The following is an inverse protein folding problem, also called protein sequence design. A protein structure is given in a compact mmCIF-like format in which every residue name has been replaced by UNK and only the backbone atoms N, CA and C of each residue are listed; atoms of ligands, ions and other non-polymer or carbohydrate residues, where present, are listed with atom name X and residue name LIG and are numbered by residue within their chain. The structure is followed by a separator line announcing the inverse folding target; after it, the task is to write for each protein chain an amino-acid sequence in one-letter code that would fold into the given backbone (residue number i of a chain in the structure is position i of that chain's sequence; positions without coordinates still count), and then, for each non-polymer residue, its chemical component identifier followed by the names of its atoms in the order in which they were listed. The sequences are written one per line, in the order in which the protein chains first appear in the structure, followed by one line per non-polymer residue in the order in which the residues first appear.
data_IF_807536014129
#
_entry.id   IF_807536014129
#
_cell.length_a   1.000
_cell.length_b   1.000
_cell.length_c   1.000
_cell.angle_alpha   90.00
_cell.angle_beta   90.00
_cell.angle_gamma   90.00
#
_symmetry.space_group_name_H-M   'P 1'
#
loop_
_entity.id
_entity.type
_entity.pdbx_description
1 polymer ?
#
# COMPACT_ATOMS: atom_id res chain seq x y z
N UNK A 1 -26.12 1.87 -0.92
CA UNK A 1 -25.68 0.77 -0.84
C UNK A 1 -23.84 0.69 -0.62
N UNK A 2 -23.78 -0.44 0.67
CA UNK A 2 -22.12 -0.80 0.40
C UNK A 2 -22.38 -1.77 -0.13
N UNK A 3 -21.13 -1.83 -1.30
CA UNK A 3 -21.03 -3.57 -2.09
C UNK A 3 -20.41 -3.85 -0.88
N UNK A 4 -20.63 -5.07 -0.59
CA UNK A 4 -20.26 -6.13 0.32
C UNK A 4 -18.85 -6.94 -0.57
N UNK A 5 -17.67 -6.83 0.73
CA UNK A 5 -16.54 -6.92 0.27
C UNK A 5 -16.35 -8.30 0.27
N UNK A 6 -15.98 -9.06 -0.78
CA UNK A 6 -16.47 -10.19 -0.86
C UNK A 6 -14.83 -11.60 -0.06
N UNK A 7 -15.12 -12.47 0.24
CA UNK A 7 -14.44 -12.76 1.22
C UNK A 7 -13.97 -14.37 0.14
N UNK A 8 -12.77 -14.55 0.46
CA UNK A 8 -11.70 -15.45 0.17
C UNK A 8 -12.52 -16.89 0.30
N UNK A 9 -13.06 -17.27 1.34
CA UNK A 9 -13.47 -18.40 1.63
C UNK A 9 -14.77 -18.08 2.52
N UNK A 10 -15.70 -19.46 2.66
CA UNK A 10 -16.56 -19.30 3.21
C UNK A 10 -16.65 -18.28 4.79
N UNK A 11 -18.00 -17.85 4.74
CA UNK A 11 -17.82 -16.92 6.39
C UNK A 11 -18.59 -17.78 7.39
N UNK A 12 -18.12 -18.35 8.29
CA UNK A 12 -18.72 -19.71 9.18
C UNK A 12 -18.90 -18.21 10.58
N UNK A 13 -19.99 -17.95 10.20
CA UNK A 13 -20.62 -17.10 11.74
C UNK A 13 -20.29 -17.74 12.92
N UNK A 14 -20.16 -19.14 13.27
CA UNK A 14 -19.98 -19.38 14.68
C UNK A 14 -19.08 -19.26 14.91
N UNK A 15 -17.97 -19.98 14.21
CA UNK A 15 -16.53 -19.50 14.66
C UNK A 15 -16.15 -17.90 14.78
N UNK A 16 -16.79 -17.21 13.66
CA UNK A 16 -16.49 -15.75 14.18
C UNK A 16 -17.02 -15.03 15.55
N UNK A 17 -18.37 -15.88 16.03
CA UNK A 17 -18.96 -15.11 16.96
C UNK A 17 -18.39 -15.25 18.14
N UNK A 18 -18.11 -17.24 18.80
CA UNK A 18 -16.96 -17.41 19.22
C UNK A 18 -15.89 -16.33 19.81
N UNK A 19 -14.97 -16.65 18.54
CA UNK A 19 -13.48 -15.28 18.74
C UNK A 19 -14.23 -13.91 19.51
N UNK A 20 -15.03 -13.74 18.40
CA UNK A 20 -16.01 -12.13 19.15
C UNK A 20 -16.31 -11.84 20.86
N UNK A 21 -16.84 -13.14 21.64
CA UNK A 21 -16.84 -13.51 22.49
C UNK A 21 -15.45 -13.55 23.50
N UNK A 22 -14.58 -14.38 22.76
CA UNK A 22 -13.30 -14.53 23.80
C UNK A 22 -12.85 -12.80 23.56
N UNK A 23 -12.98 -12.39 22.36
CA UNK A 23 -12.02 -10.63 22.37
C UNK A 23 -12.60 -10.01 23.18
N UNK A 24 -14.40 -10.00 23.31
CA UNK A 24 -15.04 -9.15 24.50
C UNK A 24 -14.36 -9.56 25.92
N UNK A 25 -13.92 -10.64 26.19
CA UNK A 25 -13.36 -10.65 27.67
C UNK A 25 -14.39 -10.69 28.64
N UNK A 26 -14.14 -10.13 30.01
CA UNK A 26 -15.32 -9.90 31.28
C UNK A 26 -16.04 -8.62 30.85
N UNK A 27 -15.69 -7.78 29.88
CA UNK A 27 -16.45 -6.59 29.55
C UNK A 27 -17.95 -6.58 29.37
N UNK A 28 -18.63 -5.39 29.42
CA UNK A 28 -19.89 -5.38 29.18
C UNK A 28 -19.98 -5.28 27.45
N UNK A 29 -21.41 -5.30 26.45
CA UNK A 29 -21.27 -5.35 25.28
C UNK A 29 -21.09 -4.03 25.17
N UNK A 30 -21.69 -3.40 26.02
CA UNK A 30 -21.58 -1.39 25.80
C UNK A 30 -19.94 -0.82 25.69
N UNK A 31 -19.50 -1.49 26.91
CA UNK A 31 -17.66 -0.83 27.07
C UNK A 31 -17.18 -1.39 25.63
N UNK A 32 -17.49 -2.60 25.69
CA UNK A 32 -16.29 -3.57 24.56
C UNK A 32 -16.83 -2.57 22.95
N UNK A 33 -18.08 -2.44 22.83
CA UNK A 33 -18.98 -1.44 21.74
C UNK A 33 -18.10 -0.18 21.70
N UNK A 34 -17.60 0.56 22.76
CA UNK A 34 -17.11 2.05 23.21
C UNK A 34 -15.16 2.05 22.73
N UNK A 35 -14.93 1.03 23.29
CA UNK A 35 -13.44 0.49 22.95
C UNK A 35 -13.05 0.13 21.71
N UNK A 36 -14.11 -0.10 20.64
CA UNK A 36 -14.22 -0.88 19.45
C UNK A 36 -14.30 0.55 18.55
N UNK A 37 -14.92 1.19 19.15
CA UNK A 37 -15.81 2.28 18.44
C UNK A 37 -16.68 2.13 17.68
N UNK A 38 -17.40 0.92 17.77
CA UNK A 38 -18.47 0.42 16.74
C UNK A 38 -19.47 0.59 18.22
N UNK A 39 -21.01 0.75 17.01
CA UNK A 39 -22.32 0.48 18.29
C UNK A 39 -22.39 -0.79 18.47
N UNK A 40 -23.30 -0.06 20.08
CA UNK A 40 -23.36 -1.40 20.95
C UNK A 40 -24.60 -2.70 20.16
N UNK A 41 -25.18 -2.22 19.15
CA UNK A 41 -26.65 -2.55 18.36
C UNK A 41 -25.59 -3.47 17.45
N UNK A 42 -24.47 -2.44 16.94
CA UNK A 42 -23.62 -3.88 15.99
C UNK A 42 -23.06 -5.20 17.13
N UNK A 43 -22.52 -4.84 17.77
CA UNK A 43 -21.61 -6.14 18.90
C UNK A 43 -23.18 -7.00 18.96
N UNK A 44 -23.43 -6.41 19.27
CA UNK A 44 -24.90 -7.63 20.06
C UNK A 44 -25.53 -8.50 18.66
N UNK A 45 -25.84 -7.95 17.93
CA UNK A 45 -26.28 -8.37 16.45
C UNK A 45 -25.09 -9.77 15.93
N UNK A 46 -23.69 -9.10 16.09
CA UNK A 46 -22.51 -10.11 15.80
C UNK A 46 -22.54 -11.08 16.46
N UNK A 47 -22.37 -10.98 17.71
CA UNK A 47 -22.36 -11.97 18.79
C UNK A 47 -23.64 -12.84 18.98
N UNK A 48 -24.69 -12.63 18.35
CA UNK A 48 -26.12 -13.37 18.60
C UNK A 48 -26.02 -13.86 17.08
N UNK A 49 -25.33 -14.16 16.30
CA UNK A 49 -25.37 -14.41 14.77
C UNK A 49 -26.31 -13.88 13.81
N UNK A 50 -26.73 -12.72 14.15
CA UNK A 50 -28.14 -12.16 13.37
C UNK A 50 -27.52 -10.98 12.24
N UNK A 51 -26.73 -11.98 11.50
CA UNK A 51 -25.50 -11.38 10.37
C UNK A 51 -25.55 -12.07 9.37
N UNK A 52 -25.87 -11.50 8.02
CA UNK A 52 -25.90 -12.25 6.90
C UNK A 52 -24.50 -12.50 6.08
N UNK A 53 -23.34 -11.27 6.71
CA UNK A 53 -22.42 -10.91 5.71
C UNK A 53 -21.39 -10.87 6.68
N UNK A 54 -20.16 -11.21 6.30
CA UNK A 54 -18.98 -10.71 7.29
C UNK A 54 -18.57 -9.53 7.08
N UNK A 55 -17.78 -9.41 8.57
CA UNK A 55 -17.49 -7.89 8.91
C UNK A 55 -16.32 -7.54 7.89
N UNK A 56 -16.23 -6.40 7.85
CA UNK A 56 -15.29 -6.26 6.67
C UNK A 56 -13.81 -5.77 7.68
N UNK A 57 -12.88 -5.76 6.85
CA UNK A 57 -11.09 -6.30 7.63
C UNK A 57 -11.16 -5.06 8.45
N UNK A 58 -11.26 -3.72 8.48
CA UNK A 58 -11.09 -2.91 9.30
C UNK A 58 -12.11 -2.82 10.51
N UNK A 59 -13.05 -3.64 10.79
CA UNK A 59 -14.22 -3.79 11.73
C UNK A 59 -13.69 -4.98 12.30
N UNK A 60 -12.94 -5.73 12.01
CA UNK A 60 -11.76 -6.99 12.37
C UNK A 60 -10.62 -5.93 13.14
N UNK A 61 -10.09 -5.18 12.44
CA UNK A 61 -8.92 -4.68 13.25
C UNK A 61 -9.33 -3.91 14.13
N UNK A 62 -9.87 -3.10 14.12
CA UNK A 62 -11.31 -2.51 15.04
C UNK A 62 -11.17 -3.19 16.06
N UNK A 63 -11.55 -4.25 16.31
CA UNK A 63 -11.70 -5.34 16.97
C UNK A 63 -10.70 -6.02 18.18
N UNK A 64 -9.73 -6.63 17.02
CA UNK A 64 -8.71 -7.01 17.15
C UNK A 64 -7.43 -5.80 17.90
N UNK A 65 -7.72 -4.47 17.68
CA UNK A 65 -6.96 -3.95 18.77
C UNK A 65 -7.20 -3.43 20.19
N UNK A 66 -8.43 -4.16 20.45
CA UNK A 66 -8.75 -3.71 21.95
C UNK A 66 -9.18 -5.20 22.86
N UNK A 67 -9.26 -6.54 21.89
CA UNK A 67 -9.53 -7.89 21.98
C UNK A 67 -8.80 -7.93 23.64
N UNK A 68 -9.63 -8.88 24.17
CA UNK A 68 -8.84 -9.74 25.19
C UNK A 68 -8.68 -10.92 24.80
N UNK A 69 -8.06 -12.17 26.02
CA UNK A 69 -7.89 -13.59 26.03
C UNK A 69 -6.82 -13.75 24.58
N UNK A 70 -6.07 -12.44 23.98
CA UNK A 70 -4.98 -12.69 23.23
C UNK A 70 -5.85 -13.27 21.49
N UNK A 71 -6.94 -12.65 21.58
CA UNK A 71 -7.54 -13.12 20.20
C UNK A 71 -6.54 -11.92 19.16
N UNK A 72 -6.13 -12.46 17.97
CA UNK A 72 -5.48 -11.86 16.96
C UNK A 72 -6.56 -11.17 15.84
N UNK A 73 -6.10 -10.16 15.34
CA UNK A 73 -6.54 -9.75 13.98
C UNK A 73 -5.97 -10.95 13.00
N UNK A 74 -5.60 -11.68 12.44
CA UNK A 74 -5.31 -13.00 12.09
C UNK A 74 -6.65 -14.17 12.04
N UNK A 75 -6.73 -14.55 13.68
CA UNK A 75 -7.69 -15.13 13.70
C UNK A 75 -9.23 -14.64 13.52
N UNK A 76 -9.16 -13.52 13.67
CA UNK A 76 -10.77 -12.58 13.34
C UNK A 76 -10.95 -13.03 11.72
N UNK A 77 -9.82 -12.27 10.91
CA UNK A 77 -9.85 -12.43 8.91
C UNK A 77 -9.92 -13.68 9.01
N UNK A 78 -9.46 -15.14 8.86
CA UNK A 78 -9.74 -16.50 9.14
C UNK A 78 -11.39 -16.51 9.42
N UNK A 79 -11.65 -16.44 10.43
CA UNK A 79 -13.03 -16.65 10.98
C UNK A 79 -14.50 -16.03 9.79
N UNK A 80 -13.89 -14.58 9.56
CA UNK A 80 -14.42 -13.89 8.63
C UNK A 80 -14.63 -14.32 7.07
N UNK A 81 -13.93 -15.03 6.56
CA UNK A 81 -13.57 -15.95 5.20
C UNK A 81 -12.65 -15.00 4.48
N UNK A 82 -11.87 -14.12 5.25
CA UNK A 82 -10.59 -13.19 4.53
C UNK A 82 -9.21 -14.42 4.78
N UNK A 83 -8.39 -14.22 3.69
CA UNK A 83 -6.94 -14.36 3.97
C UNK A 83 -6.17 -13.61 4.55
N UNK A 84 -6.10 -14.11 5.29
CA UNK A 84 -4.79 -13.00 6.60
C UNK A 84 -3.73 -12.81 5.29
N UNK A 85 -3.24 -13.65 4.82
CA UNK A 85 -1.61 -12.90 4.28
C UNK A 85 -2.02 -11.52 3.45
N UNK A 86 -3.11 -11.48 2.74
CA UNK A 86 -3.38 -11.04 2.19
C UNK A 86 -3.65 -9.39 2.89
N UNK A 87 -3.53 -9.01 4.36
CA UNK A 87 -4.24 -8.10 5.32
C UNK A 87 -3.56 -7.94 6.52
N UNK A 88 -2.22 -9.20 6.53
CA UNK A 88 -0.99 -8.46 7.70
C UNK A 88 -0.01 -8.57 6.75
N UNK A 89 0.20 -8.66 5.27
CA UNK A 89 1.27 -8.45 5.06
C UNK A 89 1.96 -6.77 4.86
N UNK A 90 1.50 -5.95 5.12
CA UNK A 90 2.28 -4.35 5.74
C UNK A 90 2.92 -4.32 6.89
N UNK A 91 4.08 -4.48 7.15
CA UNK A 91 4.91 -3.86 8.00
C UNK A 91 4.98 -2.77 8.45
N UNK A 92 3.96 -1.62 7.93
CA UNK A 92 3.51 -0.57 7.92
C UNK A 92 2.69 -0.24 9.05
N UNK A 93 2.45 0.56 10.07
CA UNK A 93 1.70 0.77 11.21
C UNK A 93 0.56 0.93 10.72
N UNK A 94 0.02 1.05 11.76
CA UNK A 94 -1.52 1.69 11.66
C UNK A 94 -2.22 3.34 11.43
N UNK A 95 -1.13 3.69 12.05
CA UNK A 95 -1.29 5.10 11.88
C UNK A 95 -2.23 5.96 10.43
N UNK A 96 -2.30 7.15 10.98
CA UNK A 96 -2.91 7.71 9.62
C UNK A 96 -1.97 7.59 8.68
N UNK A 97 -3.19 7.84 6.99
CA UNK A 97 -2.80 7.20 5.96
C UNK A 97 -1.23 8.47 5.49
N UNK A 98 -1.32 9.67 6.39
CA UNK A 98 -0.26 10.81 6.36
C UNK A 98 1.33 9.87 6.69
N UNK A 99 1.01 9.71 8.16
CA UNK A 99 2.15 8.72 8.75
C UNK A 99 2.28 7.69 7.88
N UNK A 100 2.01 6.80 7.34
CA UNK A 100 2.48 5.35 6.76
C UNK A 100 2.99 5.86 5.49
N UNK A 101 2.42 6.82 4.81
CA UNK A 101 3.16 7.11 3.32
C UNK A 101 4.37 7.87 3.80
N UNK A 102 4.92 8.90 4.79
CA UNK A 102 6.24 8.94 5.35
C UNK A 102 7.00 7.86 5.57
N UNK A 103 6.24 7.20 6.76
CA UNK A 103 6.60 5.90 7.10
C UNK A 103 7.58 4.96 5.90
N UNK A 104 6.42 4.99 4.89
CA UNK A 104 6.64 4.15 3.11
C UNK A 104 7.86 4.99 2.62
N UNK A 105 7.74 6.08 2.68
CA UNK A 105 8.60 7.03 1.85
C UNK A 105 10.11 7.05 2.27
N UNK A 106 10.37 6.90 3.75
CA UNK A 106 11.74 6.71 4.36
C UNK A 106 12.14 5.28 4.40
N UNK A 107 11.58 4.27 4.11
CA UNK A 107 11.51 3.16 4.34
C UNK A 107 12.34 2.58 3.01
N UNK A 108 11.48 3.11 1.65
CA UNK A 108 11.90 2.81 0.22
C UNK A 108 12.62 3.73 -0.11
N UNK A 109 12.68 5.08 0.25
CA UNK A 109 14.12 5.63 -0.06
C UNK A 109 15.67 4.74 0.85
N UNK A 110 15.55 4.37 1.49
CA UNK A 110 16.36 3.59 2.78
C UNK A 110 16.74 2.35 1.54
N UNK A 111 16.06 1.36 1.14
CA UNK A 111 16.07 0.40 0.37
C UNK A 111 16.42 0.88 -0.91
N UNK A 112 16.13 1.54 -2.10
CA UNK A 112 16.23 2.42 -3.51
C UNK A 112 18.07 2.61 -2.99
N UNK A 113 18.60 3.27 -2.05
CA UNK A 113 19.56 4.16 -1.65
C UNK A 113 20.50 2.44 -1.29
N UNK A 114 20.11 1.73 -0.68
CA UNK A 114 20.83 0.50 -0.43
C UNK A 114 21.10 -0.05 -1.78
N UNK A 115 20.42 -0.35 -2.50
CA UNK A 115 19.93 -1.23 -4.06
C UNK A 115 21.54 -0.52 -4.56
N UNK A 116 21.07 0.87 -4.97
CA UNK A 116 22.07 2.03 -5.80
C UNK A 116 23.35 2.29 -5.47
N UNK A 117 23.66 1.78 -4.01
CA UNK A 117 25.80 1.26 -3.23
C UNK A 117 25.80 0.23 -3.56
N UNK A 118 24.70 -0.86 -3.63
CA UNK A 118 25.38 -2.44 -4.70
C UNK A 118 25.55 -2.25 -6.15
N UNK A 119 25.30 -1.29 -6.56
CA UNK A 119 25.52 -0.96 -7.71
C UNK A 119 26.87 -0.47 -8.41
N UNK A 120 27.86 -0.31 -9.12
CA UNK A 120 29.22 0.03 -9.59
C UNK A 120 28.68 1.76 -10.36
N UNK A 121 27.94 2.54 -10.08
CA UNK A 121 27.28 3.60 -10.40
C UNK A 121 27.92 4.63 -9.40
N UNK A 122 28.13 5.44 -9.90
CA UNK A 122 28.61 6.93 -9.29
C UNK A 122 27.19 7.57 -9.10
N UNK A 123 26.64 7.62 -7.86
CA UNK A 123 25.60 8.20 -7.52
C UNK A 123 25.78 9.41 -6.33
N UNK A 124 24.14 10.59 -6.31
CA UNK A 124 24.31 11.28 -5.25
C UNK A 124 22.59 11.70 -5.10
N UNK A 125 22.50 11.79 -3.98
CA UNK A 125 20.77 12.24 -3.55
C UNK A 125 21.17 13.92 -3.69
N UNK A 126 20.44 14.58 -4.67
CA UNK A 126 20.07 15.99 -5.01
C UNK A 126 19.16 16.50 -4.30
N UNK A 127 18.06 15.94 -3.93
CA UNK A 127 17.22 16.38 -2.93
C UNK A 127 16.13 15.69 -2.69
N UNK A 128 15.22 16.04 -1.75
CA UNK A 128 13.68 15.69 -1.14
C UNK A 128 13.18 16.65 -1.29
N UNK A 129 11.95 16.03 -2.60
CA UNK A 129 11.05 17.71 -2.26
C UNK A 129 10.14 17.23 -1.02
N UNK A 130 10.45 18.28 -0.05
CA UNK A 130 8.61 18.62 1.06
C UNK A 130 7.68 19.26 0.41
N UNK A 131 7.91 19.73 -0.74
CA UNK A 131 6.71 20.29 -1.62
C UNK A 131 5.70 19.35 -2.28
N UNK A 132 4.35 19.70 -1.93
CA UNK A 132 3.19 19.13 -2.37
C UNK A 132 3.33 19.43 -3.72
N UNK A 133 3.74 20.33 -4.28
CA UNK A 133 4.07 20.90 -5.80
C UNK A 133 5.25 20.31 -6.52
N UNK A 134 6.32 19.56 -5.91
CA UNK A 134 6.91 19.03 -6.15
C UNK A 134 6.68 17.28 -7.48
N UNK A 135 6.68 17.26 -8.60
CA UNK A 135 6.35 16.02 -9.51
C UNK A 135 7.51 14.86 -9.01
N UNK A 136 7.99 15.15 -7.87
CA UNK A 136 8.68 13.52 -7.31
C UNK A 136 9.02 14.07 -5.71
N UNK A 137 9.12 12.54 -5.56
CA UNK A 137 9.30 12.44 -3.84
C UNK A 137 11.06 12.60 -3.59
N UNK A 138 11.93 11.67 -4.43
CA UNK A 138 13.45 11.77 -4.56
C UNK A 138 13.62 12.10 -5.67
N UNK A 139 14.91 12.47 -5.63
CA UNK A 139 15.90 12.60 -7.18
C UNK A 139 17.06 12.17 -6.62
N UNK A 140 17.90 11.13 -7.64
CA UNK A 140 18.87 10.70 -7.50
C UNK A 140 19.77 11.32 -8.73
N UNK A 141 20.81 11.93 -9.08
CA UNK A 141 21.83 12.31 -10.01
C UNK A 141 23.13 11.00 -10.18
N UNK A 142 22.93 10.36 -11.31
CA UNK A 142 24.08 9.72 -11.39
C UNK A 142 24.80 10.36 -12.50
N UNK A 143 26.14 9.92 -12.27
CA UNK A 143 27.23 10.33 -12.93
C UNK A 143 27.14 9.42 -14.28
N UNK A 144 26.51 8.51 -15.22
CA UNK A 144 26.40 7.86 -16.46
C UNK A 144 25.83 8.92 -17.78
N UNK A 145 26.66 8.39 -18.52
CA UNK A 145 26.63 8.90 -19.98
C UNK A 145 24.62 8.95 -20.44
N UNK A 146 24.10 7.40 -19.70
CA UNK A 146 22.81 7.49 -20.43
C UNK A 146 21.93 7.69 -19.36
N UNK A 147 22.33 7.25 -18.47
CA UNK A 147 21.28 8.27 -17.19
C UNK A 147 22.43 9.23 -16.15
N UNK A 148 21.37 10.18 -16.53
CA UNK A 148 21.75 11.24 -15.53
C UNK A 148 20.80 11.63 -14.21
N UNK A 149 19.48 12.11 -14.55
CA UNK A 149 18.36 11.97 -13.28
C UNK A 149 17.65 10.81 -13.40
N UNK A 150 17.63 10.32 -12.22
CA UNK A 150 16.19 9.59 -11.77
C UNK A 150 15.40 9.96 -10.45
N UNK A 151 14.50 9.48 -10.89
CA UNK A 151 13.42 10.65 -9.79
C UNK A 151 12.71 9.32 -9.65
N UNK A 152 11.75 9.16 -8.12
CA UNK A 152 11.24 8.38 -7.86
C UNK A 152 9.92 8.97 -6.91
N UNK A 153 8.59 8.30 -7.42
CA UNK A 153 7.28 8.73 -6.71
C UNK A 153 6.96 7.40 -5.63
N UNK A 154 6.88 7.77 -4.19
CA UNK A 154 6.45 6.47 -3.76
C UNK A 154 4.88 6.58 -3.35
N UNK A 155 4.16 5.34 -4.16
CA UNK A 155 3.12 5.16 -3.60
C UNK A 155 2.56 4.06 -2.62
N UNK A 156 2.49 4.25 -1.55
CA UNK A 156 2.06 3.18 -0.44
C UNK A 156 0.25 3.01 -1.20
N UNK A 157 0.15 1.46 -0.70
CA UNK A 157 -0.99 0.95 -0.80
C UNK A 157 -2.19 1.72 0.86
N UNK A 158 -3.54 2.26 -0.06
CA UNK A 158 -4.71 2.53 0.52
C UNK A 158 -5.07 1.52 0.70
N UNK A 159 -5.64 1.14 2.30
CA UNK A 159 -6.29 0.12 3.16
C UNK A 159 -7.69 -0.06 2.60
N UNK A 160 -7.94 -1.35 2.09
CA UNK A 160 -9.71 -1.96 1.20
C UNK A 160 -10.84 -1.41 2.28
N UNK A 161 -10.73 -0.65 3.05
CA UNK A 161 -11.84 0.23 3.60
C UNK A 161 -12.31 1.21 3.64
N UNK A 162 -11.67 1.64 2.24
CA UNK A 162 -11.80 3.13 1.71
C UNK A 162 -12.33 2.75 -0.02
N UNK A 163 -13.00 2.43 -0.11
CA UNK A 163 -13.86 1.97 -1.67
C UNK A 163 -13.74 2.76 -2.33
N UNK A 164 -14.07 3.87 -1.68
CA UNK A 164 -14.12 5.39 -2.23
C UNK A 164 -12.86 5.98 -2.82
N UNK A 165 -11.87 5.44 -2.49
CA UNK A 165 -9.97 5.07 -2.66
C UNK A 165 -9.77 4.78 -3.92
N UNK A 166 -10.12 3.34 -4.02
CA UNK A 166 -9.62 2.91 -5.47
C UNK A 166 -9.86 3.41 -6.35
N UNK A 167 -11.34 4.41 -6.61
CA UNK A 167 -11.13 4.79 -7.79
C UNK A 167 -10.32 6.16 -7.91
N UNK A 168 -10.00 6.38 -6.42
CA UNK A 168 -9.21 7.90 -6.43
C UNK A 168 -7.29 7.72 -6.52
N UNK A 169 -7.26 5.87 -6.97
CA UNK A 169 -5.72 5.88 -7.05
C UNK A 169 -5.47 6.04 -8.43
N UNK A 170 -6.49 5.03 -9.48
CA UNK A 170 -6.26 5.96 -10.45
C UNK A 170 -6.01 7.49 -10.50
N UNK A 171 -7.13 8.01 -10.13
CA UNK A 171 -7.25 9.10 -10.50
C UNK A 171 -5.67 10.03 -9.85
N UNK A 172 -5.11 9.65 -8.90
CA UNK A 172 -4.18 10.08 -8.67
C UNK A 172 -2.72 9.39 -9.27
N UNK A 173 -2.99 8.45 -10.01
CA UNK A 173 -1.61 7.95 -11.04
C UNK A 173 -1.92 9.39 -12.34
N UNK A 174 -3.49 9.29 -12.63
CA UNK A 174 -3.07 9.99 -13.76
C UNK A 174 -2.38 11.75 -13.53
N UNK A 175 -2.60 12.00 -12.42
CA UNK A 175 -2.24 13.40 -11.69
C UNK A 175 -0.64 12.97 -12.19
N UNK A 176 -0.08 12.04 -11.44
CA UNK A 176 1.10 12.06 -11.21
C UNK A 176 1.23 11.97 -13.13
N UNK A 177 1.16 11.30 -13.99
CA UNK A 177 1.51 11.39 -15.07
C UNK A 177 1.28 12.62 -15.49
N UNK A 178 0.20 13.58 -14.98
CA UNK A 178 0.53 15.25 -15.59
C UNK A 178 1.14 15.57 -15.44
N UNK A 179 1.76 15.44 -13.94
CA UNK A 179 2.78 16.09 -13.20
C UNK A 179 4.34 15.66 -14.52
N UNK A 180 4.42 14.59 -14.32
CA UNK A 180 5.41 14.13 -15.48
C UNK A 180 5.78 14.84 -16.47
N UNK A 181 4.41 15.45 -17.52
CA UNK A 181 4.19 16.36 -18.43
C UNK A 181 5.22 17.31 -18.43
N UNK A 182 5.26 17.92 -17.39
CA UNK A 182 6.22 19.10 -16.72
C UNK A 182 7.52 18.76 -16.52
N UNK A 183 8.01 17.50 -17.05
CA UNK A 183 9.19 17.46 -16.15
C UNK A 183 10.60 17.26 -17.64
N UNK A 184 11.56 17.55 -17.41
CA UNK A 184 12.44 17.11 -18.52
C UNK A 184 12.32 15.99 -19.18
N UNK A 185 12.10 15.85 -20.55
CA UNK A 185 11.95 14.77 -20.86
C UNK A 185 13.85 14.63 -22.02
N UNK A 186 13.89 13.48 -21.71
CA UNK A 186 15.39 12.96 -22.32
C UNK A 186 15.34 11.42 -22.47
N UNK A 187 16.71 11.15 -23.18
CA UNK A 187 16.80 9.90 -23.15
C UNK A 187 17.85 9.68 -22.11
N UNK A 188 18.21 10.57 -20.99
CA UNK A 188 18.90 10.61 -19.54
C UNK A 188 18.38 10.71 -18.37
N UNK A 189 16.84 10.65 -18.53
CA UNK A 189 15.75 10.61 -17.04
C UNK A 189 15.36 9.49 -17.46
N UNK A 190 14.94 9.16 -16.31
CA UNK A 190 14.42 8.21 -15.59
C UNK A 190 13.19 7.87 -14.75
N UNK A 191 12.07 7.80 -14.53
CA UNK A 191 11.11 7.83 -13.79
C UNK A 191 10.74 6.79 -12.82
N UNK A 192 10.87 6.69 -11.88
CA UNK A 192 10.21 5.36 -11.14
C UNK A 192 8.94 5.59 -9.81
N UNK A 193 7.96 4.44 -10.46
CA UNK A 193 6.87 4.71 -9.51
C UNK A 193 7.24 3.28 -8.46
N UNK A 194 7.36 3.74 -7.21
CA UNK A 194 7.76 2.79 -5.88
C UNK A 194 6.56 2.12 -5.17
N UNK A 195 6.26 1.33 -4.74
CA UNK A 195 5.03 0.68 -4.19
C UNK A 195 5.73 -0.66 -3.60
N UNK A 196 4.95 -0.81 -2.31
CA UNK A 196 4.73 -2.22 -1.20
C UNK A 196 3.82 -2.99 -1.82
N UNK A 197 2.70 -2.50 -2.57
CA UNK A 197 1.59 -3.07 -2.61
C UNK A 197 1.66 -3.82 -4.55
N UNK A 198 1.06 -5.41 -4.44
CA UNK A 198 1.14 -5.96 -5.54
C UNK A 198 -0.01 -5.46 -6.49
N UNK A 199 -0.96 -5.08 -6.23
CA UNK A 199 -2.38 -4.75 -6.55
C UNK A 199 -2.23 -3.41 -7.25
N UNK A 200 -1.24 -2.32 -6.26
CA UNK A 200 -1.15 -1.22 -7.17
C UNK A 200 -0.34 -1.41 -8.12
N UNK A 201 0.83 -2.42 -8.47
CA UNK A 201 1.69 -2.64 -9.25
C UNK A 201 1.26 -2.74 -10.50
N UNK A 202 0.40 -4.09 -9.61
CA UNK A 202 -0.66 -4.34 -10.98
C UNK A 202 -1.41 -3.25 -12.01
N UNK A 203 -1.86 -2.16 -11.57
CA UNK A 203 -3.12 -1.40 -11.48
C UNK A 203 -2.07 -0.30 -12.50
N UNK A 204 -0.78 0.11 -11.93
CA UNK A 204 -0.19 1.13 -12.59
C UNK A 204 0.61 0.57 -14.18
N UNK A 205 1.21 -0.59 -14.03
CA UNK A 205 1.13 -1.68 -15.20
C UNK A 205 0.00 -1.71 -16.35
N UNK A 206 -1.10 -2.03 -15.54
CA UNK A 206 -1.93 -2.19 -17.06
C UNK A 206 -2.79 -0.78 -17.16
N UNK A 207 -1.96 0.34 -16.97
CA UNK A 207 -2.18 2.14 -17.03
C UNK A 207 -1.06 2.76 -17.62
N UNK A 208 -0.19 2.26 -18.40
CA UNK A 208 1.12 3.11 -19.08
C UNK A 208 0.92 4.02 -19.34
N UNK A 209 1.36 5.43 -19.19
CA UNK A 209 1.47 6.81 -19.58
C UNK A 209 1.79 6.77 -20.97
N UNK A 210 1.24 6.25 -21.96
CA UNK A 210 1.41 5.71 -23.42
C UNK A 210 1.85 6.95 -24.51
N UNK A 211 1.35 8.46 -24.29
CA UNK A 211 1.36 9.66 -24.59
C UNK A 211 2.82 10.04 -24.18
N UNK A 212 3.67 9.40 -22.91
CA UNK A 212 4.98 10.23 -22.56
C UNK A 212 6.07 9.28 -23.62
N UNK A 213 7.03 10.96 -23.89
CA UNK A 213 7.95 10.25 -24.37
C UNK A 213 9.81 10.07 -23.06
N UNK A 214 9.25 9.54 -22.19
CA UNK A 214 9.91 9.18 -21.37
C UNK A 214 10.26 8.21 -20.87
N UNK A 215 11.30 7.55 -20.19
CA UNK A 215 11.25 6.14 -19.62
C UNK A 215 10.75 6.11 -18.09
N UNK A 216 9.63 5.30 -17.76
CA UNK A 216 8.99 4.74 -16.84
C UNK A 216 9.07 3.42 -16.27
N UNK A 217 9.68 3.18 -15.19
CA UNK A 217 9.78 1.98 -14.45
C UNK A 217 8.58 1.82 -13.44
N UNK A 218 8.55 0.41 -12.86
CA UNK A 218 7.91 0.64 -11.52
C UNK A 218 8.71 -0.53 -10.61
N UNK A 219 8.86 -0.42 -9.32
CA UNK A 219 9.61 -1.07 -8.43
C UNK A 219 8.64 -1.91 -7.42
N UNK A 220 8.52 -2.68 -7.33
CA UNK A 220 8.12 -3.49 -5.92
C UNK A 220 9.13 -4.03 -5.25
N UNK A 221 8.89 -3.19 -3.67
CA UNK A 221 9.88 -3.34 -2.36
C UNK A 221 8.93 -4.27 -1.76
N UNK A 222 9.30 -5.51 -0.95
CA UNK A 222 9.05 -5.83 0.23
C UNK A 222 9.41 -4.91 1.62
N UNK A 223 8.94 -4.25 2.00
CA UNK A 223 8.97 -3.54 3.05
C UNK A 223 9.72 -4.15 4.59
N UNK A 224 8.75 -5.24 4.70
CA UNK A 224 9.75 -6.28 5.57
C UNK A 224 11.03 -6.97 5.86
N UNK A 225 11.64 -7.44 4.62
CA UNK A 225 12.62 -7.30 4.54
C UNK A 225 13.87 -6.38 3.78
N UNK A 226 13.23 -5.45 3.38
CA UNK A 226 14.01 -4.11 3.02
C UNK A 226 15.00 -4.49 1.58
N UNK A 227 13.89 -4.91 0.97
CA UNK A 227 14.60 -5.42 -0.88
C UNK A 227 13.66 -5.08 -1.77
N UNK A 228 14.30 -5.03 -2.79
CA UNK A 228 13.37 -4.46 -4.22
C UNK A 228 13.07 -5.94 -4.51
N UNK A 229 12.10 -6.44 -4.86
CA UNK A 229 11.59 -7.84 -5.32
C UNK A 229 11.52 -7.68 -6.82
N UNK A 230 11.09 -6.29 -7.35
CA UNK A 230 11.60 -6.41 -9.28
C UNK A 230 11.15 -5.35 -9.39
N UNK A 231 11.96 -4.73 -10.57
CA UNK A 231 11.44 -3.74 -11.34
C UNK A 231 10.89 -4.07 -12.71
N UNK A 232 10.29 -3.31 -13.75
CA UNK A 232 9.43 -3.49 -14.75
C UNK A 232 9.52 -2.16 -15.55
N UNK A 233 10.13 -2.28 -16.67
CA UNK A 233 9.34 -0.98 -17.25
C UNK A 233 8.53 -0.80 -17.79
N UNK A 234 7.37 -0.06 -18.00
CA UNK A 234 5.99 0.57 -17.99
C UNK A 234 6.07 1.06 -19.10
N UNK A 235 7.30 1.85 -19.66
CA UNK A 235 7.14 2.98 -20.61
C UNK A 235 8.41 3.13 -21.43
N UNK A 236 8.89 2.59 -22.38
CA UNK A 236 10.01 2.77 -22.93
C UNK A 236 10.04 4.16 -24.24
N UNK A 237 10.51 5.09 -24.07
CA UNK A 237 10.25 6.04 -24.90
C UNK A 237 11.08 5.95 -26.39
N UNK A 238 11.97 5.43 -25.70
CA UNK A 238 13.56 4.88 -27.10
C UNK A 238 13.60 3.85 -26.72
N UNK A 239 14.86 3.10 -28.22
CA UNK A 239 14.54 1.44 -28.23
C UNK A 239 15.28 0.82 -27.10
N UNK A 240 16.08 1.37 -26.32
CA UNK A 240 17.61 1.23 -25.65
C UNK A 240 16.79 1.05 -24.07
N UNK A 241 17.26 -0.04 -23.27
CA UNK A 241 16.66 0.08 -21.75
C UNK A 241 17.95 1.05 -21.24
N UNK A 242 17.38 1.41 -20.33
CA UNK A 242 18.47 2.06 -19.41
C UNK A 242 18.34 1.03 -18.01
N UNK A 243 19.39 0.79 -17.40
CA UNK A 243 19.92 0.04 -16.23
C UNK A 243 18.83 0.23 -15.40
N UNK A 244 18.38 -0.94 -14.83
CA UNK A 244 17.61 -1.07 -13.18
C UNK A 244 18.67 -1.46 -12.34
N UNK A 245 18.01 -1.19 -11.26
CA UNK A 245 18.32 -1.64 -9.92
C UNK A 245 17.87 -2.98 -9.12
N UNK A 246 17.29 -3.62 -10.16
CA UNK A 246 16.71 -5.23 -9.58
C UNK A 246 16.63 -6.37 -10.93
#
# INVERSE_FOLDING_TARGET
MSKAVKTDHEFIIEKYAELLAKAQGGRTQTKFANDCGLSVAYICKHLNKRIDKAPIPSTLKKIAAVAANGVTYEELLDAAGYDASKYTQSGLSDAPLRTRALEFEKLATGTITDALSKTNLKWHVVGRSGSNMSPYDLEVEIDNNRLTHWYFNFLTSVPDTLSDMRNNQLQRLYAYYGRLVLMPAGIITKYSFVTDSIELFNTIKGNPPTALAIYVSIILIDVSSLSIIKEEYIRTAFSDNIDGIA
#
